data_IF_698635056030
#
_entry.id   IF_698635056030
#
_cell.length_a   1.000
_cell.length_b   1.000
_cell.length_c   1.000
_cell.angle_alpha   90.00
_cell.angle_beta   90.00
_cell.angle_gamma   90.00
#
_symmetry.space_group_name_H-M   'P 1'
#
loop_
_entity.id
_entity.type
_entity.pdbx_description
1 polymer ?
#
# COMPACT_ATOMS: atom_id res chain seq x y z
N UNK A 1 -16.80 -8.57 -30.09
CA UNK A 1 -16.02 -7.48 -28.88
C UNK A 1 -17.10 -7.18 -27.59
N UNK A 2 -17.27 -6.90 -26.10
CA UNK A 2 -17.87 -6.43 -25.34
C UNK A 2 -19.26 -4.54 -25.72
N UNK A 3 -19.98 -4.43 -25.40
CA UNK A 3 -20.41 -3.33 -25.40
C UNK A 3 -19.93 -2.01 -24.41
N UNK A 4 -19.22 -1.40 -24.49
CA UNK A 4 -18.95 -0.59 -23.35
C UNK A 4 -20.28 0.36 -22.80
N UNK A 5 -20.08 0.19 -21.50
CA UNK A 5 -20.88 0.83 -20.64
C UNK A 5 -21.88 2.13 -20.46
N UNK A 6 -20.98 2.94 -21.16
CA UNK A 6 -21.20 4.48 -21.38
C UNK A 6 -22.06 4.31 -22.97
N UNK A 7 -21.60 2.82 -23.76
CA UNK A 7 -23.07 3.10 -24.80
C UNK A 7 -24.42 2.11 -24.78
N UNK A 8 -24.48 1.91 -23.58
CA UNK A 8 -25.39 1.02 -22.98
C UNK A 8 -25.42 -0.84 -22.65
N UNK A 9 -23.64 -0.88 -22.65
CA UNK A 9 -23.30 -2.26 -22.24
C UNK A 9 -23.22 -2.59 -20.41
N UNK A 10 -23.01 -3.46 -20.05
CA UNK A 10 -22.54 -3.73 -18.56
C UNK A 10 -21.57 -3.27 -18.36
N UNK A 11 -21.48 -2.15 -17.34
CA UNK A 11 -20.89 -2.42 -16.26
C UNK A 11 -19.47 -3.21 -16.36
N UNK A 12 -18.16 -2.60 -16.13
CA UNK A 12 -16.75 -3.17 -16.20
C UNK A 12 -16.56 -3.99 -14.31
N UNK A 13 -16.93 -3.28 -13.56
CA UNK A 13 -17.21 -3.39 -12.43
C UNK A 13 -18.33 -3.45 -11.60
N UNK A 14 -19.10 -4.61 -11.58
CA UNK A 14 -20.56 -4.47 -10.96
C UNK A 14 -20.27 -4.49 -9.03
N UNK A 15 -19.68 -4.93 -8.82
CA UNK A 15 -19.28 -4.92 -7.51
C UNK A 15 -18.83 -3.47 -7.24
N UNK A 16 -18.90 -3.23 -6.12
CA UNK A 16 -18.58 -1.57 -5.23
C UNK A 16 -16.98 -1.38 -5.09
N UNK A 17 -16.91 -0.16 -4.82
CA UNK A 17 -15.08 -0.32 -4.18
C UNK A 17 -15.01 -1.16 -2.72
N UNK A 18 -14.23 -1.98 -2.37
CA UNK A 18 -13.66 -1.83 -0.77
C UNK A 18 -13.92 -0.83 -0.16
N UNK A 19 -14.33 -0.95 1.26
CA UNK A 19 -14.63 0.41 2.57
C UNK A 19 -13.09 0.42 2.83
N UNK A 20 -12.51 1.36 2.69
CA UNK A 20 -11.14 1.51 3.58
C UNK A 20 -11.47 1.94 5.21
N UNK A 21 -10.87 1.28 6.12
CA UNK A 21 -9.58 0.95 6.05
C UNK A 21 -9.98 -0.71 6.11
N UNK A 22 -8.83 -1.44 4.56
CA UNK A 22 -8.97 -2.78 4.66
C UNK A 22 -7.70 -3.24 5.63
N UNK A 23 -7.79 -4.34 6.86
CA UNK A 23 -7.01 -4.69 7.63
C UNK A 23 -7.49 -6.26 8.41
N UNK A 24 -6.63 -7.11 8.20
CA UNK A 24 -6.70 -7.95 9.20
C UNK A 24 -5.45 -8.50 10.43
N UNK A 25 -5.30 -10.03 10.46
CA UNK A 25 -4.76 -10.33 11.74
C UNK A 25 -2.85 -9.97 11.70
N UNK A 26 -2.20 -10.03 9.68
CA UNK A 26 -1.24 -9.30 9.71
C UNK A 26 -0.71 -8.65 9.68
N UNK A 27 -1.68 -7.22 9.34
CA UNK A 27 -1.49 -5.68 9.41
C UNK A 27 -1.63 -5.47 11.20
N UNK A 28 -2.14 -6.09 12.17
CA UNK A 28 -2.11 -5.84 13.61
C UNK A 28 -1.17 -6.58 13.65
N UNK A 29 -0.33 -8.05 13.52
CA UNK A 29 0.99 -8.09 14.04
C UNK A 29 1.80 -6.87 13.58
N UNK A 30 1.95 -6.89 12.44
CA UNK A 30 3.13 -5.43 11.59
C UNK A 30 3.13 -4.27 12.71
N UNK A 31 1.81 -3.83 13.05
CA UNK A 31 1.37 -2.94 13.69
C UNK A 31 2.24 -3.02 15.21
N UNK A 32 1.88 -4.14 15.82
CA UNK A 32 2.79 -4.74 17.26
C UNK A 32 4.07 -4.45 16.84
N UNK A 33 4.76 -5.24 16.33
CA UNK A 33 6.05 -5.11 15.50
C UNK A 33 6.57 -3.82 15.76
N UNK A 34 6.14 -2.78 15.00
CA UNK A 34 6.52 -1.45 14.66
C UNK A 34 6.34 -1.06 15.79
N UNK A 35 5.40 -1.28 16.84
CA UNK A 35 5.06 -0.82 18.63
C UNK A 35 6.67 -0.78 19.14
N UNK A 36 6.34 -2.19 19.11
CA UNK A 36 7.52 -2.82 20.20
C UNK A 36 9.26 -2.62 20.04
N UNK A 37 9.21 -1.32 18.42
CA UNK A 37 10.47 -1.34 18.29
C UNK A 37 10.83 0.06 18.78
N UNK A 38 10.09 0.79 19.47
CA UNK A 38 10.30 1.81 20.41
C UNK A 38 10.58 3.14 19.46
N UNK A 39 11.06 3.21 17.94
CA UNK A 39 10.92 4.43 17.43
C UNK A 39 9.97 4.24 16.19
N UNK A 40 9.49 4.95 15.51
CA UNK A 40 8.29 4.96 14.29
C UNK A 40 8.49 5.92 13.55
N UNK A 41 9.32 6.21 13.36
CA UNK A 41 10.05 7.74 12.13
C UNK A 41 10.31 7.49 11.25
N UNK A 42 11.18 8.67 10.63
CA UNK A 42 12.56 8.12 9.23
C UNK A 42 13.76 7.37 10.43
N UNK A 43 14.16 6.34 9.77
CA UNK A 43 15.38 5.79 9.68
C UNK A 43 15.10 4.95 10.98
N UNK A 44 13.74 4.32 11.49
CA UNK A 44 12.90 3.04 11.58
C UNK A 44 13.73 1.99 11.21
N UNK A 45 13.96 1.05 11.74
CA UNK A 45 13.68 -0.60 11.20
C UNK A 45 12.99 -0.78 10.22
N UNK A 46 11.42 -0.67 11.01
CA UNK A 46 10.68 -1.34 9.77
C UNK A 46 10.31 0.31 8.37
N UNK A 47 11.02 1.36 8.39
CA UNK A 47 11.02 2.11 7.74
C UNK A 47 11.99 1.66 7.02
N UNK A 48 13.10 1.21 7.00
CA UNK A 48 14.21 0.62 5.72
C UNK A 48 13.66 -0.61 5.86
N UNK A 49 13.38 -1.63 5.86
CA UNK A 49 12.88 -2.55 5.41
C UNK A 49 11.82 -2.51 4.76
N UNK A 50 10.89 -1.51 4.98
CA UNK A 50 10.27 -1.31 3.85
C UNK A 50 10.74 -0.88 2.25
N UNK A 51 11.46 0.42 2.42
CA UNK A 51 12.22 1.46 1.60
C UNK A 51 13.12 0.22 0.41
N UNK A 52 13.77 -0.64 1.77
CA UNK A 52 14.12 -1.70 0.59
C UNK A 52 13.58 -2.78 -0.43
N UNK A 53 12.41 -3.25 0.61
CA UNK A 53 11.38 -4.61 -0.36
C UNK A 53 10.93 -3.47 -1.65
N UNK A 54 10.18 -2.03 -1.37
CA UNK A 54 9.74 -1.09 -2.23
C UNK A 54 11.31 -0.94 -3.35
N UNK A 55 12.03 -0.61 -3.03
CA UNK A 55 13.29 -0.35 -4.36
C UNK A 55 13.11 -1.99 -5.05
N UNK A 56 13.37 -2.50 -4.81
CA UNK A 56 13.92 -4.15 -5.41
C UNK A 56 12.63 -4.45 -5.84
N UNK A 57 11.06 -4.56 -6.02
CA UNK A 57 9.79 -4.20 -6.55
C UNK A 57 10.15 -3.25 -7.70
N UNK A 58 11.05 -2.08 -7.54
CA UNK A 58 10.61 -1.24 -8.57
C UNK A 58 12.06 -1.04 -9.51
N UNK A 59 13.26 -1.96 -9.18
CA UNK A 59 14.07 -2.22 -9.63
C UNK A 59 15.03 -0.92 -9.40
N UNK A 60 14.91 -0.45 -8.57
CA UNK A 60 16.04 1.03 -8.41
C UNK A 60 16.95 0.70 -7.30
N UNK A 61 17.93 1.27 -7.28
CA UNK A 61 18.92 1.20 -5.94
C UNK A 61 18.81 1.86 -5.02
N UNK A 62 17.80 3.36 -5.01
CA UNK A 62 17.67 4.19 -4.21
C UNK A 62 16.32 4.23 -4.04
N UNK A 63 15.20 4.42 -2.90
CA UNK A 63 14.06 4.49 -2.01
C UNK A 63 13.79 4.96 -0.62
N UNK A 64 13.05 6.56 -0.80
CA UNK A 64 12.86 7.06 0.32
C UNK A 64 11.43 6.73 0.70
N UNK A 65 10.80 6.80 2.16
CA UNK A 65 9.33 7.02 2.02
C UNK A 65 9.33 8.02 2.50
N UNK A 66 8.06 8.33 2.33
CA UNK A 66 7.13 10.13 2.68
C UNK A 66 5.93 10.15 2.82
N UNK A 67 5.33 11.07 3.59
CA UNK A 67 4.04 10.43 4.17
C UNK A 67 3.12 11.10 3.52
N UNK A 68 3.05 11.00 2.27
CA UNK A 68 2.20 10.84 0.66
C UNK A 68 3.28 11.18 -0.27
N UNK A 69 2.97 10.93 -1.64
CA UNK A 69 2.86 11.29 -3.02
C UNK A 69 3.12 12.94 -3.63
N UNK A 70 2.37 13.71 -2.59
CA UNK A 70 2.57 15.43 -2.95
C UNK A 70 4.05 15.65 -2.44
N UNK A 71 4.68 15.73 -1.52
CA UNK A 71 6.09 15.53 -1.13
C UNK A 71 6.87 15.46 -1.92
#
# INVERSE_FOLDING_TARGET
MKQLAILGGEPACTEGFEKWPQWGESEKQELIRALDTGWWGIGSSVVEEWEKRFSEIQGVSHCSSVCNGTL
#
